data_IF_701820007735
#
_entry.id   IF_701820007735
#
_cell.length_a   1.000
_cell.length_b   1.000
_cell.length_c   1.000
_cell.angle_alpha   90.00
_cell.angle_beta   90.00
_cell.angle_gamma   90.00
#
_symmetry.space_group_name_H-M   'P 1'
#
loop_
_entity.id
_entity.type
_entity.pdbx_description
1 polymer ?
#
# COMPACT_ATOMS: atom_id res chain seq x y z
N UNK A 1 -12.68 -63.72 10.56
CA UNK A 1 -14.19 -63.65 10.57
C UNK A 1 -14.83 -63.48 9.38
N UNK A 2 -15.28 -64.29 8.28
CA UNK A 2 -16.60 -64.19 7.45
C UNK A 2 -16.87 -62.77 7.29
N UNK A 3 -16.84 -62.85 5.67
CA UNK A 3 -16.76 -63.16 4.18
C UNK A 3 -18.03 -63.41 3.84
N UNK A 4 -18.76 -62.45 3.35
CA UNK A 4 -19.95 -63.18 1.78
C UNK A 4 -19.86 -61.95 1.03
N UNK A 5 -19.58 -61.98 -0.34
CA UNK A 5 -19.45 -62.85 -1.29
C UNK A 5 -20.57 -62.77 -2.77
N UNK A 6 -19.63 -62.48 -3.69
CA UNK A 6 -20.19 -63.02 -5.05
C UNK A 6 -21.36 -62.23 -5.39
N UNK A 7 -21.72 -62.53 -7.20
CA UNK A 7 -20.72 -62.36 -7.94
C UNK A 7 -21.24 -61.99 -9.28
N UNK A 8 -20.35 -61.54 -10.31
CA UNK A 8 -20.59 -61.87 -11.95
C UNK A 8 -21.59 -61.70 -12.65
N UNK A 9 -21.62 -61.51 -14.25
CA UNK A 9 -21.08 -61.50 -15.54
C UNK A 9 -21.23 -61.07 -16.47
N UNK A 10 -20.32 -60.35 -17.40
CA UNK A 10 -19.45 -60.72 -19.02
C UNK A 10 -20.60 -60.37 -19.79
N UNK A 11 -19.76 -59.67 -20.71
CA UNK A 11 -20.10 -59.83 -22.48
C UNK A 11 -20.45 -58.27 -23.26
N UNK A 12 -19.82 -58.19 -24.04
CA UNK A 12 -18.86 -58.44 -25.04
C UNK A 12 -19.74 -58.11 -26.49
N UNK A 13 -18.65 -57.20 -27.36
CA UNK A 13 -18.80 -57.19 -28.76
C UNK A 13 -19.16 -56.34 -29.41
N UNK A 14 -18.25 -55.08 -30.59
CA UNK A 14 -17.77 -54.97 -31.31
C UNK A 14 -18.43 -53.87 -32.32
N UNK A 15 -18.10 -52.75 -32.78
CA UNK A 15 -18.10 -51.91 -34.43
C UNK A 15 -19.27 -51.16 -34.82
N UNK A 16 -19.18 -50.31 -35.22
CA UNK A 16 -18.79 -49.37 -36.65
C UNK A 16 -19.45 -48.39 -36.63
N UNK A 17 -18.43 -47.28 -36.79
CA UNK A 17 -18.60 -45.82 -37.90
C UNK A 17 -19.92 -45.55 -37.86
N UNK A 18 -20.38 -44.65 -38.21
CA UNK A 18 -19.42 -43.00 -38.54
C UNK A 18 -20.56 -41.73 -38.94
N UNK A 19 -19.81 -40.56 -38.86
CA UNK A 19 -20.03 -39.31 -38.94
C UNK A 19 -21.34 -38.68 -38.17
N UNK A 20 -20.55 -37.62 -37.24
CA UNK A 20 -20.85 -36.11 -38.53
C UNK A 20 -19.70 -35.03 -37.53
N UNK A 21 -19.20 -34.55 -38.88
CA UNK A 21 -18.63 -33.21 -38.89
C UNK A 21 -18.75 -32.02 -37.76
N UNK A 22 -17.09 -31.84 -37.06
CA UNK A 22 -17.33 -30.03 -36.75
C UNK A 22 -16.63 -29.36 -37.41
N UNK A 23 -17.42 -27.69 -37.60
CA UNK A 23 -16.86 -26.61 -38.28
C UNK A 23 -16.23 -26.34 -37.33
N UNK A 24 -15.00 -26.21 -37.37
CA UNK A 24 -13.99 -25.14 -37.12
C UNK A 24 -15.13 -23.67 -36.74
N UNK A 25 -14.94 -23.18 -35.73
CA UNK A 25 -15.07 -21.98 -35.47
C UNK A 25 -13.72 -20.78 -35.15
N UNK A 26 -13.00 -20.47 -36.48
CA UNK A 26 -12.26 -19.11 -36.39
C UNK A 26 -12.08 -18.62 -35.07
N UNK A 27 -10.21 -18.79 -34.86
CA UNK A 27 -9.75 -17.92 -33.97
C UNK A 27 -10.21 -16.36 -34.37
N UNK A 28 -10.59 -15.86 -33.96
CA UNK A 28 -10.64 -13.85 -33.80
C UNK A 28 -10.24 -12.98 -32.58
N UNK A 29 -8.60 -13.65 -32.67
CA UNK A 29 -8.28 -12.45 -31.67
C UNK A 29 -8.12 -10.91 -31.93
N UNK A 30 -9.29 -10.04 -31.44
CA UNK A 30 -9.61 -9.10 -30.97
C UNK A 30 -10.28 -8.69 -29.80
N UNK A 31 -9.99 -8.09 -28.99
CA UNK A 31 -10.50 -6.68 -28.34
C UNK A 31 -9.28 -6.42 -26.60
N UNK A 32 -8.89 -5.62 -27.05
CA UNK A 32 -8.08 -5.15 -25.29
C UNK A 32 -6.57 -5.39 -25.41
N UNK A 33 -6.16 -5.04 -26.55
CA UNK A 33 -4.82 -4.29 -26.44
C UNK A 33 -5.14 -3.17 -26.23
N UNK A 34 -5.20 -2.50 -25.26
CA UNK A 34 -5.01 -1.12 -24.98
C UNK A 34 -3.80 -0.85 -23.95
N UNK A 35 -2.34 -1.06 -24.35
CA UNK A 35 -1.12 -0.17 -23.66
C UNK A 35 -1.53 0.61 -23.27
N UNK A 36 -1.70 0.90 -22.19
CA UNK A 36 -1.65 2.18 -21.09
C UNK A 36 0.07 2.34 -21.58
N UNK A 37 0.30 3.37 -22.71
CA UNK A 37 1.50 4.04 -22.69
C UNK A 37 1.48 5.49 -22.23
N UNK A 38 1.79 5.57 -21.00
CA UNK A 38 2.38 7.30 -20.69
C UNK A 38 3.78 7.10 -19.98
N UNK A 39 4.77 6.61 -21.10
CA UNK A 39 6.02 7.30 -20.74
C UNK A 39 6.26 8.32 -22.20
N UNK A 40 6.50 9.25 -22.07
CA UNK A 40 7.21 10.15 -23.16
C UNK A 40 5.99 11.14 -24.34
N UNK A 41 6.03 12.26 -23.99
CA UNK A 41 6.40 13.45 -24.47
C UNK A 41 6.98 14.48 -24.43
N UNK A 42 7.80 15.77 -24.50
CA UNK A 42 8.76 16.43 -24.20
C UNK A 42 9.23 17.35 -25.47
N UNK A 43 8.65 17.97 -26.13
CA UNK A 43 9.02 19.06 -25.97
C UNK A 43 8.37 20.10 -27.06
N UNK A 44 8.60 21.30 -26.77
CA UNK A 44 9.10 22.61 -26.95
C UNK A 44 7.53 23.58 -28.07
N UNK A 45 7.72 24.52 -28.36
CA UNK A 45 8.32 26.03 -27.55
C UNK A 45 7.29 26.67 -27.59
N UNK A 46 7.76 28.36 -27.36
CA UNK A 46 8.42 29.37 -26.95
C UNK A 46 8.47 30.77 -26.28
N UNK A 47 9.17 31.27 -25.91
CA UNK A 47 9.27 33.03 -26.17
C UNK A 47 10.28 33.30 -25.15
N UNK A 48 10.82 34.78 -25.61
CA UNK A 48 12.30 34.89 -25.73
C UNK A 48 12.78 36.07 -24.63
N UNK A 49 13.71 36.47 -24.56
CA UNK A 49 14.97 37.30 -24.04
C UNK A 49 15.55 37.47 -22.89
N UNK A 50 16.38 37.61 -22.45
CA UNK A 50 17.62 38.30 -23.25
C UNK A 50 18.68 38.86 -22.48
N UNK A 51 20.28 38.40 -22.59
CA UNK A 51 21.66 39.02 -22.40
C UNK A 51 21.92 38.94 -20.92
N UNK A 52 23.37 38.38 -20.96
CA UNK A 52 24.30 38.27 -19.78
C UNK A 52 25.39 37.73 -19.68
N UNK A 53 26.48 37.97 -19.92
CA UNK A 53 28.07 37.46 -20.49
C UNK A 53 28.46 36.63 -19.10
N UNK A 54 29.21 35.53 -19.03
CA UNK A 54 30.19 35.02 -17.88
C UNK A 54 30.61 33.88 -18.31
N UNK A 55 31.62 33.69 -18.73
CA UNK A 55 32.87 32.23 -18.96
C UNK A 55 33.29 31.34 -17.44
N UNK A 56 33.15 30.01 -17.28
CA UNK A 56 34.03 29.62 -16.75
C UNK A 56 33.72 28.00 -16.76
N UNK A 57 34.55 27.21 -17.14
CA UNK A 57 34.70 25.85 -17.22
C UNK A 57 34.25 24.89 -15.82
N UNK A 58 33.28 23.63 -16.18
CA UNK A 58 33.99 22.41 -14.79
C UNK A 58 32.85 21.78 -15.34
N UNK A 59 32.54 20.30 -15.41
CA UNK A 59 31.73 19.04 -15.01
C UNK A 59 29.94 19.45 -15.26
N UNK A 60 30.01 18.55 -16.35
CA UNK A 60 28.84 18.17 -16.34
C UNK A 60 28.51 16.62 -15.35
N UNK A 61 27.65 16.65 -14.15
CA UNK A 61 26.44 16.22 -13.56
C UNK A 61 25.53 15.78 -13.71
N UNK A 62 25.37 14.76 -14.36
CA UNK A 62 24.08 14.01 -14.63
C UNK A 62 23.43 14.60 -13.43
N UNK A 63 22.33 15.44 -13.00
CA UNK A 63 21.46 16.00 -12.02
C UNK A 63 19.87 15.31 -12.88
N UNK A 64 19.93 13.61 -12.96
CA UNK A 64 18.65 13.34 -12.53
C UNK A 64 17.73 13.78 -11.70
N UNK A 65 16.92 15.06 -12.66
CA UNK A 65 15.58 15.46 -11.85
C UNK A 65 14.47 14.47 -11.49
N UNK A 66 14.30 13.38 -10.47
CA UNK A 66 13.47 12.60 -9.79
C UNK A 66 12.41 13.43 -9.77
N UNK A 67 11.81 14.10 -10.72
CA UNK A 67 10.68 14.20 -9.59
C UNK A 67 9.48 13.38 -8.79
N UNK A 68 9.63 13.07 -7.34
CA UNK A 68 9.15 12.56 -6.60
C UNK A 68 7.46 13.03 -7.01
N UNK A 69 6.60 11.49 -7.66
CA UNK A 69 4.83 12.08 -7.70
C UNK A 69 4.31 12.08 -6.75
N UNK A 70 4.91 11.81 -5.27
CA UNK A 70 4.15 12.24 -4.10
C UNK A 70 4.87 13.13 -3.47
N UNK A 71 4.00 14.50 -3.65
CA UNK A 71 3.97 15.68 -2.83
C UNK A 71 3.94 15.53 -1.00
N UNK A 72 4.65 15.73 -0.37
CA UNK A 72 4.15 15.84 1.03
C UNK A 72 2.19 16.48 0.83
N UNK A 73 1.48 15.45 1.18
CA UNK A 73 -0.15 16.29 1.32
C UNK A 73 0.39 16.87 2.88
N UNK A 74 -0.49 18.07 2.63
CA UNK A 74 -0.93 18.94 3.67
C UNK A 74 -1.74 17.92 4.80
N UNK A 75 -1.95 17.82 5.60
CA UNK A 75 -2.44 16.96 6.91
C UNK A 75 -4.38 17.46 6.32
N UNK A 76 -5.09 16.86 6.44
CA UNK A 76 -6.34 17.26 5.65
C UNK A 76 -6.73 17.62 7.13
N UNK A 77 -7.26 18.28 7.80
CA UNK A 77 -7.47 18.67 9.19
C UNK A 77 -7.38 20.32 9.43
N UNK A 78 -8.42 20.95 10.04
CA UNK A 78 -8.32 22.02 9.68
C UNK A 78 -7.45 22.59 11.57
N UNK A 79 -7.48 23.89 11.76
CA UNK A 79 -6.83 24.54 13.04
C UNK A 79 -6.34 23.25 13.60
N UNK A 80 -7.35 22.89 14.13
CA UNK A 80 -7.73 21.93 15.27
C UNK A 80 -6.31 20.32 14.70
N UNK A 81 -6.26 19.89 14.09
CA UNK A 81 -5.75 18.84 13.31
C UNK A 81 -3.96 19.87 13.21
N UNK A 82 -3.53 20.65 13.33
CA UNK A 82 -2.41 21.52 13.20
C UNK A 82 -1.58 21.68 13.96
N UNK A 83 -2.85 21.79 15.67
CA UNK A 83 -2.22 21.79 16.75
C UNK A 83 -2.32 20.31 17.47
N UNK A 84 -3.03 19.39 16.93
CA UNK A 84 -2.58 17.74 17.29
C UNK A 84 -1.57 17.88 16.68
N UNK A 85 -1.21 18.24 15.92
CA UNK A 85 0.27 18.06 14.97
C UNK A 85 1.65 17.96 15.81
N UNK A 86 1.45 19.69 16.13
CA UNK A 86 1.92 20.15 17.19
C UNK A 86 2.65 19.04 18.29
N UNK A 87 1.37 19.00 19.17
CA UNK A 87 1.49 18.10 20.47
C UNK A 87 2.36 16.06 20.17
N UNK A 88 2.24 15.77 18.97
CA UNK A 88 2.52 14.56 18.09
C UNK A 88 4.05 14.43 18.24
N UNK A 89 4.65 15.91 17.42
CA UNK A 89 5.81 16.33 17.40
C UNK A 89 6.79 16.45 18.77
N UNK A 90 5.69 17.12 19.64
CA UNK A 90 6.31 17.91 20.84
C UNK A 90 6.67 16.40 21.85
N UNK A 91 5.78 15.20 21.74
CA UNK A 91 5.82 14.14 22.49
C UNK A 91 6.91 12.93 21.89
N UNK A 92 6.90 13.00 20.68
CA UNK A 92 7.84 11.82 19.94
C UNK A 92 9.36 12.51 20.34
N UNK A 93 9.39 13.74 20.46
CA UNK A 93 11.13 14.64 20.72
C UNK A 93 11.28 14.19 21.84
N UNK A 94 11.14 14.53 22.86
CA UNK A 94 11.45 14.46 24.11
C UNK A 94 11.58 13.29 24.81
N UNK A 95 11.97 12.20 24.55
CA UNK A 95 12.34 10.92 25.31
C UNK A 95 11.27 10.08 25.46
N UNK A 96 10.08 10.55 25.17
CA UNK A 96 8.71 9.78 25.72
C UNK A 96 8.41 8.81 25.07
N UNK A 97 7.92 7.46 25.63
CA UNK A 97 7.46 6.32 25.50
C UNK A 97 6.57 6.64 24.12
N UNK A 98 6.74 5.96 22.94
CA UNK A 98 5.90 5.97 21.50
C UNK A 98 4.83 4.80 22.32
N UNK A 99 4.51 4.65 22.89
CA UNK A 99 3.59 4.11 23.66
C UNK A 99 2.42 5.24 24.24
N UNK A 100 2.70 6.26 24.98
CA UNK A 100 2.14 7.14 25.17
C UNK A 100 2.26 8.65 24.43
N UNK A 101 2.45 8.71 23.53
CA UNK A 101 2.30 9.04 22.24
C UNK A 101 1.21 9.21 21.26
N UNK A 102 0.43 7.98 21.35
CA UNK A 102 -0.63 7.59 20.27
C UNK A 102 -1.38 7.77 21.49
N UNK A 103 -1.15 7.44 22.92
CA UNK A 103 -2.77 8.02 23.50
C UNK A 103 -3.64 9.21 23.01
N UNK A 104 -4.77 9.28 23.19
CA UNK A 104 -5.77 10.15 22.81
C UNK A 104 -5.88 11.03 24.06
N UNK A 105 -5.10 12.53 23.30
CA UNK A 105 -4.83 13.48 24.45
C UNK A 105 -6.33 14.11 25.37
N UNK A 106 -5.98 15.12 26.30
CA UNK A 106 -6.74 15.04 27.19
C UNK A 106 -8.17 16.00 26.75
N UNK A 107 -9.57 15.50 26.30
CA UNK A 107 -10.67 16.71 26.12
C UNK A 107 -10.49 16.48 24.42
N UNK A 108 -9.94 15.60 23.47
CA UNK A 108 -9.57 15.70 22.33
C UNK A 108 -10.98 14.92 21.59
N UNK A 109 -10.87 15.04 20.14
CA UNK A 109 -12.06 13.94 19.35
C UNK A 109 -11.11 12.96 19.37
N UNK A 110 -11.47 11.88 19.30
CA UNK A 110 -10.91 10.50 19.22
C UNK A 110 -11.21 10.34 17.54
N UNK A 111 -11.97 11.06 16.37
CA UNK A 111 -12.03 10.66 15.18
C UNK A 111 -11.36 11.42 14.60
N UNK A 112 -11.27 12.96 14.40
CA UNK A 112 -9.92 13.82 14.81
C UNK A 112 -8.51 13.53 14.93
N UNK A 113 -8.51 12.57 16.03
CA UNK A 113 -7.10 12.17 16.42
C UNK A 113 -6.39 11.19 15.56
N UNK A 114 -7.35 10.04 15.29
CA UNK A 114 -7.39 9.02 14.16
C UNK A 114 -7.17 9.64 12.51
N UNK A 115 -8.02 10.67 12.57
CA UNK A 115 -7.34 11.16 10.96
C UNK A 115 -6.04 11.91 11.07
N UNK A 116 -5.57 12.58 11.90
CA UNK A 116 -4.31 13.25 11.80
C UNK A 116 -2.81 11.92 11.57
N UNK A 117 -3.39 11.28 12.58
CA UNK A 117 -2.44 10.31 12.66
C UNK A 117 -2.59 9.04 11.30
N UNK A 118 -3.51 8.85 10.79
CA UNK A 118 -4.04 7.81 9.77
C UNK A 118 -3.35 8.78 8.63
N UNK A 119 -3.19 9.88 8.73
CA UNK A 119 -2.65 10.63 7.06
C UNK A 119 -1.09 10.74 7.74
N UNK A 120 -0.30 10.82 8.77
CA UNK A 120 1.13 10.73 8.99
C UNK A 120 1.46 9.30 8.55
N UNK A 121 1.15 8.53 8.77
CA UNK A 121 1.22 6.79 8.66
C UNK A 121 1.59 6.56 7.34
N UNK A 122 0.07 7.09 6.52
CA UNK A 122 0.44 7.38 5.17
C UNK A 122 1.33 7.86 4.66
N UNK A 123 1.65 9.17 4.62
CA UNK A 123 2.66 10.04 4.62
C UNK A 123 4.24 9.01 4.45
N UNK A 124 4.52 8.82 6.06
CA UNK A 124 5.63 8.34 6.00
C UNK A 124 5.42 7.13 5.42
N UNK A 125 4.75 5.95 5.62
CA UNK A 125 4.96 4.82 4.13
C UNK A 125 4.95 4.88 3.00
N UNK A 126 4.51 5.83 2.57
CA UNK A 126 5.23 6.33 0.64
C UNK A 126 6.28 6.64 0.92
N UNK A 127 6.89 7.71 2.09
CA UNK A 127 8.39 7.75 1.97
C UNK A 127 9.42 6.49 1.71
N UNK A 128 8.71 5.52 2.57
CA UNK A 128 9.64 4.69 2.83
C UNK A 128 10.21 3.56 1.59
N UNK A 129 8.24 3.16 1.46
CA UNK A 129 8.14 2.61 -0.19
C UNK A 129 9.30 3.30 -1.23
N UNK A 130 9.13 4.49 -1.23
CA UNK A 130 9.67 5.35 -2.21
C UNK A 130 11.10 5.32 -1.96
N UNK A 131 11.81 4.35 -1.09
CA UNK A 131 13.45 3.90 -0.84
C UNK A 131 13.50 2.90 -1.21
N UNK A 132 12.89 2.19 -1.84
CA UNK A 132 13.04 0.48 -2.22
C UNK A 132 12.10 0.47 -3.63
N UNK A 133 11.16 1.25 -4.11
CA UNK A 133 10.44 1.07 -5.24
C UNK A 133 11.08 1.66 -6.59
N UNK A 134 12.69 2.50 -6.48
CA UNK A 134 12.79 3.43 -7.49
C UNK A 134 13.62 2.03 -8.47
N UNK A 135 14.36 1.14 -7.45
CA UNK A 135 15.08 0.13 -8.05
C UNK A 135 15.18 -1.55 -7.82
N UNK A 136 14.15 -1.65 -6.33
CA UNK A 136 14.34 -2.90 -5.64
C UNK A 136 13.04 -3.95 -5.93
N UNK A 137 11.86 -3.16 -6.02
CA UNK A 137 10.26 -3.61 -5.97
C UNK A 137 10.23 -3.22 -7.07
N UNK A 138 10.31 -4.18 -8.07
CA UNK A 138 9.91 -4.34 -9.83
C UNK A 138 8.86 -5.69 -10.12
N UNK A 139 8.51 -5.84 -10.76
CA UNK A 139 7.69 -6.86 -11.16
C UNK A 139 8.75 -7.67 -11.36
N UNK A 140 9.60 -7.78 -11.20
CA UNK A 140 10.44 -9.12 -11.90
C UNK A 140 10.98 -9.31 -10.63
N UNK A 141 11.14 -9.12 -9.55
CA UNK A 141 11.63 -9.23 -8.20
C UNK A 141 10.67 -9.77 -7.52
N UNK A 142 9.17 -9.06 -7.33
CA UNK A 142 7.94 -8.98 -6.61
C UNK A 142 7.25 -9.44 -7.78
N UNK A 143 6.87 -10.38 -8.71
CA UNK A 143 6.34 -10.58 -9.92
C UNK A 143 4.36 -10.93 -8.62
N UNK A 144 4.51 -11.07 -7.61
CA UNK A 144 3.38 -11.24 -6.81
C UNK A 144 3.39 -10.25 -5.45
N UNK A 145 2.10 -9.55 -4.90
CA UNK A 145 2.26 -9.03 -3.94
C UNK A 145 2.23 -10.03 -2.60
N UNK A 146 3.19 -10.08 -2.31
CA UNK A 146 3.35 -10.98 -0.78
C UNK A 146 4.15 -10.51 0.32
N UNK A 147 3.50 -11.36 1.21
CA UNK A 147 4.08 -11.20 3.03
C UNK A 147 5.05 -12.89 3.31
N UNK A 148 5.90 -12.32 2.65
CA UNK A 148 6.76 -14.17 3.09
C UNK A 148 6.15 -15.27 1.99
N UNK A 149 6.25 -16.74 2.73
CA UNK A 149 5.67 -17.66 1.53
C UNK A 149 4.40 -17.96 1.94
N UNK A 150 3.98 -17.28 2.96
CA UNK A 150 2.68 -18.19 3.11
C UNK A 150 1.51 -16.64 3.35
N UNK A 151 1.90 -15.61 2.89
CA UNK A 151 0.42 -14.62 2.71
C UNK A 151 0.64 -14.08 1.15
N UNK A 152 -0.34 -13.96 0.50
CA UNK A 152 -0.68 -13.39 -1.11
C UNK A 152 -1.91 -12.44 -0.97
N UNK A 153 -1.31 -11.43 -1.35
CA UNK A 153 -2.73 -10.20 -1.70
C UNK A 153 -3.12 -10.20 -2.36
N UNK A 154 -4.10 -9.83 -2.83
CA UNK A 154 -4.59 -9.64 -4.31
C UNK A 154 -5.54 -8.44 -4.31
N UNK A 155 -5.33 -7.46 -5.48
CA UNK A 155 -6.33 -6.15 -5.04
C UNK A 155 -7.58 -6.21 -5.72
N UNK A 156 -8.38 -4.99 -5.03
CA UNK A 156 -9.94 -5.21 -4.62
C UNK A 156 -10.30 -3.75 -4.78
N UNK A 157 -10.46 -2.60 -5.14
CA UNK A 157 -11.01 -1.66 -4.66
C UNK A 157 -12.75 -1.36 -4.21
N UNK A 158 -13.23 -2.39 -4.65
CA UNK A 158 -14.89 -1.94 -4.28
C UNK A 158 -15.86 -1.49 -5.49
N UNK A 159 -14.85 -0.85 -6.24
CA UNK A 159 -14.91 0.76 -7.40
C UNK A 159 -15.02 0.23 -8.82
N UNK A 160 -13.69 0.25 -8.72
CA UNK A 160 -13.27 0.39 -10.49
C UNK A 160 -13.00 -1.01 -10.63
N UNK A 161 -12.40 -2.04 -9.64
CA UNK A 161 -11.78 -3.61 -9.51
C UNK A 161 -12.69 -4.08 -8.34
N UNK A 162 -14.00 -4.85 -8.98
CA UNK A 162 -14.88 -5.70 -8.50
C UNK A 162 -14.50 -6.75 -7.99
N UNK A 163 -13.40 -7.87 -8.42
CA UNK A 163 -13.20 -9.09 -8.08
C UNK A 163 -11.69 -8.76 -7.97
N UNK A 164 -11.03 -9.58 -7.06
CA UNK A 164 -9.61 -9.60 -6.27
C UNK A 164 -8.86 -10.17 -8.09
N UNK A 165 -7.85 -8.69 -8.09
CA UNK A 165 -6.73 -9.40 -9.15
C UNK A 165 -5.18 -9.63 -8.50
N UNK A 166 -5.03 -10.55 -9.27
CA UNK A 166 -3.66 -10.87 -8.73
C UNK A 166 -2.70 -9.66 -10.03
N UNK A 167 -1.55 -9.46 -9.10
CA UNK A 167 -0.75 -8.49 -9.79
C UNK A 167 0.46 -8.24 -8.80
N UNK A 168 1.92 -7.61 -9.11
CA UNK A 168 2.64 -7.76 -8.72
C UNK A 168 2.82 -6.65 -7.82
N UNK A 169 3.92 -6.52 -6.55
CA UNK A 169 4.15 -6.19 -5.72
C UNK A 169 4.32 -4.34 -6.05
N UNK A 170 4.82 -4.18 -6.72
CA UNK A 170 4.58 -2.67 -7.21
C UNK A 170 3.38 -2.31 -7.79
N UNK A 171 2.92 -2.93 -8.63
CA UNK A 171 1.38 -2.96 -9.00
C UNK A 171 0.49 -2.32 -7.79
N UNK A 172 0.25 -3.70 -6.88
CA UNK A 172 -0.52 -3.63 -5.72
C UNK A 172 -0.42 -1.99 -5.15
N UNK A 173 1.35 -1.67 -4.71
CA UNK A 173 1.26 -0.83 -3.79
C UNK A 173 0.96 0.57 -4.55
N UNK A 174 1.34 0.78 -5.59
CA UNK A 174 0.25 1.64 -6.73
C UNK A 174 -1.08 1.97 -6.87
N UNK A 175 -1.76 0.92 -7.15
CA UNK A 175 -3.32 0.89 -6.29
C UNK A 175 -3.19 1.55 -5.49
N UNK A 176 -2.71 0.91 -4.03
CA UNK A 176 -3.09 0.75 -2.89
C UNK A 176 -3.04 2.48 -2.52
N UNK A 177 -1.84 3.08 -2.65
CA UNK A 177 -1.55 4.66 -2.17
C UNK A 177 -2.20 5.11 -3.19
N UNK A 178 -2.77 5.35 -3.83
CA UNK A 178 -3.78 6.35 -4.99
C UNK A 178 -5.11 5.92 -4.30
N UNK A 179 -5.63 4.71 -3.90
CA UNK A 179 -6.46 4.53 -3.33
C UNK A 179 -6.94 5.19 -2.14
N UNK A 180 -5.64 5.11 -1.14
CA UNK A 180 -5.84 5.84 0.56
C UNK A 180 -6.29 7.19 0.26
N UNK A 181 -5.21 7.81 -0.87
CA UNK A 181 -5.18 8.85 -1.09
C UNK A 181 -5.96 9.78 -1.49
N UNK A 182 -7.13 8.94 -2.28
CA UNK A 182 -8.44 9.46 -2.99
C UNK A 182 -9.83 8.99 -1.51
N UNK A 183 -9.42 8.33 -1.01
CA UNK A 183 -9.84 8.56 0.49
C UNK A 183 -9.92 9.59 1.21
N UNK A 184 -8.54 10.15 2.11
CA UNK A 184 -7.97 11.10 2.55
C UNK A 184 -8.32 12.63 1.77
N UNK A 185 -8.30 13.12 0.78
CA UNK A 185 -8.70 13.64 0.26
C UNK A 185 -9.89 14.29 -0.06
N UNK A 186 -10.83 12.97 0.29
CA UNK A 186 -12.61 13.14 -0.12
C UNK A 186 -12.65 13.70 1.38
N UNK A 187 -12.96 15.18 1.40
CA UNK A 187 -13.53 15.94 2.59
C UNK A 187 -15.04 15.62 3.13
N UNK A 188 -15.69 14.95 2.30
CA UNK A 188 -17.19 13.82 3.06
C UNK A 188 -16.63 13.11 3.90
N UNK A 189 -15.08 12.33 4.00
CA UNK A 189 -14.75 11.62 4.45
C UNK A 189 -13.66 11.79 5.76
N UNK A 190 -12.62 12.70 4.99
CA UNK A 190 -11.83 13.45 6.49
C UNK A 190 -11.80 15.18 6.11
N UNK A 191 -13.30 15.20 7.11
CA UNK A 191 -13.18 17.06 6.83
C UNK A 191 -12.17 17.44 7.20
N UNK A 192 -11.36 18.71 6.59
CA UNK A 192 -11.18 19.37 6.85
C UNK A 192 -11.36 20.85 7.49
N UNK A 193 -12.71 21.34 7.65
CA UNK A 193 -12.63 22.40 8.75
C UNK A 193 -13.28 21.67 10.06
N UNK A 194 -12.90 22.83 11.42
CA UNK A 194 -13.08 22.72 12.24
C UNK A 194 -14.32 22.46 12.66
N UNK A 195 -15.14 21.44 13.06
CA UNK A 195 -16.51 21.52 13.42
C UNK A 195 -17.27 20.55 12.62
N UNK A 196 -16.69 20.49 11.09
CA UNK A 196 -17.21 19.28 9.95
C UNK A 196 -17.43 17.91 11.00
N UNK A 197 -18.78 17.39 10.93
CA UNK A 197 -18.49 16.08 11.31
C UNK A 197 -17.55 14.75 10.40
N UNK A 198 -17.48 14.16 10.87
CA UNK A 198 -16.77 12.81 10.32
C UNK A 198 -17.89 11.89 10.06
N UNK A 199 -18.08 11.10 8.63
CA UNK A 199 -19.11 10.50 8.21
C UNK A 199 -19.26 9.03 9.28
N UNK A 200 -20.29 8.36 9.88
CA UNK A 200 -20.72 7.23 10.62
C UNK A 200 -20.28 6.14 10.67
N UNK A 201 -19.47 6.13 8.74
CA UNK A 201 -18.65 4.85 8.80
C UNK A 201 -17.25 5.46 8.68
N UNK A 202 -16.63 6.06 9.22
CA UNK A 202 -15.43 6.62 8.98
C UNK A 202 -13.97 5.59 9.69
N UNK A 203 -14.51 4.97 11.24
CA UNK A 203 -13.91 4.23 11.92
C UNK A 203 -13.66 3.00 10.91
N UNK A 204 -14.72 2.71 10.41
CA UNK A 204 -14.50 1.09 9.39
C UNK A 204 -13.78 1.60 8.20
N UNK A 205 -13.89 2.92 7.24
CA UNK A 205 -13.08 3.20 6.45
C UNK A 205 -11.45 3.34 6.73
N UNK A 206 -11.57 4.18 8.23
CA UNK A 206 -9.61 4.06 8.43
C UNK A 206 -9.26 2.42 9.07
N UNK A 207 -10.41 1.91 9.51
CA UNK A 207 -9.70 0.08 9.70
C UNK A 207 -9.29 -0.47 8.43
N UNK A 208 -10.58 -0.11 7.42
CA UNK A 208 -9.41 -0.74 5.76
C UNK A 208 -8.23 -0.30 5.28
N UNK A 209 -8.10 1.28 5.66
CA UNK A 209 -6.47 2.05 4.92
C UNK A 209 -5.87 1.01 5.87
N UNK A 210 -5.57 1.07 7.22
CA UNK A 210 -4.58 0.71 8.18
C UNK A 210 -4.64 -0.59 7.83
N UNK A 211 -5.23 -1.58 7.90
CA UNK A 211 -4.77 -2.98 6.77
C UNK A 211 -3.82 -2.73 5.42
N UNK A 212 -4.78 -2.07 4.96
CA UNK A 212 -4.25 -2.25 4.22
C UNK A 212 -2.67 -1.91 3.91
N UNK A 213 -2.33 -0.82 4.55
CA UNK A 213 -0.92 -0.11 5.23
C UNK A 213 0.12 -1.12 5.58
N UNK A 214 -0.53 -1.96 6.38
CA UNK A 214 -0.08 -2.90 6.97
C UNK A 214 0.59 -3.63 6.10
N UNK A 215 -0.06 -4.23 4.83
CA UNK A 215 0.24 -5.08 3.85
C UNK A 215 1.45 -4.18 3.38
N UNK A 216 1.57 -3.39 3.22
CA UNK A 216 2.91 -2.51 2.62
C UNK A 216 4.05 -2.77 3.71
N UNK A 217 3.72 -2.68 4.68
CA UNK A 217 5.11 -3.00 5.63
C UNK A 217 5.44 -4.06 5.74
N UNK A 218 4.29 -5.34 6.17
CA UNK A 218 4.86 -6.64 5.96
C UNK A 218 5.32 -7.19 4.60
N UNK A 219 5.35 -7.02 3.44
CA UNK A 219 5.91 -6.39 1.97
C UNK A 219 7.80 -6.29 2.35
N UNK A 220 8.06 -5.06 3.08
CA UNK A 220 8.70 -4.24 3.10
C UNK A 220 9.87 -5.23 3.99
N UNK A 221 9.66 -5.67 5.18
CA UNK A 221 10.14 -6.54 6.11
C UNK A 221 10.18 -7.71 5.20
N UNK A 222 9.67 -8.72 5.30
CA UNK A 222 9.32 -9.60 4.11
C UNK A 222 10.67 -9.68 2.77
N UNK A 223 10.09 -8.87 2.03
CA UNK A 223 10.73 -8.81 0.82
C UNK A 223 12.33 -7.30 0.51
N UNK A 224 12.34 -6.63 1.04
CA UNK A 224 13.00 -5.79 1.35
C UNK A 224 14.25 -5.28 2.47
N UNK A 225 13.95 -5.79 3.41
CA UNK A 225 14.46 -5.36 4.75
C UNK A 225 16.23 -5.41 4.54
N UNK A 226 16.81 -6.54 4.04
CA UNK A 226 18.30 -6.26 3.40
C UNK A 226 18.89 -4.95 3.11
N UNK A 227 17.69 -4.75 1.45
CA UNK A 227 18.01 -3.14 1.34
C UNK A 227 18.18 -2.23 1.57
N UNK A 228 16.63 -2.82 3.07
CA UNK A 228 16.64 -1.03 3.71
C UNK A 228 17.44 -0.89 4.69
N UNK A 229 18.06 -2.25 5.22
CA UNK A 229 19.50 -2.25 5.89
C UNK A 229 20.77 -1.74 5.33
N UNK A 230 20.69 -2.25 4.26
CA UNK A 230 22.00 -1.66 3.51
C UNK A 230 22.30 -0.33 2.98
N UNK A 231 20.61 0.41 2.74
CA UNK A 231 20.59 2.05 2.82
C UNK A 231 20.32 2.64 4.20
N UNK A 232 20.59 2.05 5.23
CA UNK A 232 21.05 2.76 6.62
C UNK A 232 19.63 3.40 6.95
N UNK A 233 18.21 2.86 6.64
CA UNK A 233 16.75 2.97 6.72
C UNK A 233 16.55 2.43 7.27
N UNK A 234 16.97 1.30 8.30
CA UNK A 234 16.06 0.30 9.05
C UNK A 234 15.70 1.19 10.59
N UNK A 235 15.94 2.12 10.68
CA UNK A 235 15.69 2.81 12.32
C UNK A 235 14.89 3.18 11.78
N UNK A 236 14.58 4.21 10.25
CA UNK A 236 13.20 4.86 10.19
C UNK A 236 12.32 3.41 10.17
N UNK A 237 12.38 2.66 8.94
CA UNK A 237 11.26 1.94 9.21
C UNK A 237 10.75 0.78 10.64
N UNK A 238 11.67 1.07 11.25
CA UNK A 238 11.16 0.11 12.88
C UNK A 238 10.09 1.31 13.52
N UNK A 239 11.25 2.64 13.96
CA UNK A 239 10.37 3.58 14.56
C UNK A 239 9.31 4.01 14.07
N UNK A 240 8.52 3.81 12.54
CA UNK A 240 7.69 4.44 11.99
C UNK A 240 6.58 3.33 12.48
N UNK A 241 6.90 1.96 11.94
CA UNK A 241 6.11 0.67 12.36
C UNK A 241 5.78 0.84 13.72
N UNK A 242 6.61 0.87 14.62
CA UNK A 242 6.44 0.50 15.61
C UNK A 242 5.57 1.62 16.19
N UNK A 243 5.43 2.88 15.46
CA UNK A 243 4.07 4.14 15.80
C UNK A 243 3.26 3.46 15.52
N UNK A 244 2.87 3.29 14.28
CA UNK A 244 1.85 2.86 13.73
C UNK A 244 1.32 1.39 14.33
N UNK A 245 1.98 0.44 14.71
CA UNK A 245 1.63 -1.14 15.58
C UNK A 245 0.97 -0.16 16.50
N UNK A 246 1.52 0.42 17.72
CA UNK A 246 0.81 1.31 18.66
C UNK A 246 -0.47 1.98 18.66
N UNK A 247 -0.38 2.56 17.60
CA UNK A 247 -1.70 3.35 17.45
C UNK A 247 -2.75 2.44 16.86
N UNK A 248 -2.31 1.56 16.37
CA UNK A 248 -3.43 0.47 15.90
C UNK A 248 -4.23 -0.28 16.95
N UNK A 249 -3.22 -0.70 17.30
CA UNK A 249 -3.76 -1.75 18.97
C UNK A 249 -4.65 -0.41 19.36
N UNK A 250 -3.89 0.72 19.92
CA UNK A 250 -4.72 1.50 20.84
C UNK A 250 -6.27 1.58 20.41
N UNK A 251 -6.29 2.09 19.55
CA UNK A 251 -7.43 2.52 18.44
C UNK A 251 -8.52 1.19 18.29
N UNK A 252 -7.98 -0.17 18.19
CA UNK A 252 -8.34 -1.68 17.62
C UNK A 252 -8.58 -1.28 16.14
N UNK A 253 -7.65 -0.45 15.18
CA UNK A 253 -7.92 -0.55 13.70
C UNK A 253 -7.55 -1.64 13.12
N UNK A 254 -6.85 -2.40 13.78
CA UNK A 254 -6.11 -4.10 12.43
C UNK A 254 -6.48 -4.97 13.60
N UNK A 255 -7.22 -6.62 13.15
CA UNK A 255 -7.38 -7.04 13.91
C UNK A 255 -5.83 -8.11 13.91
N UNK A 256 -6.23 -9.43 14.96
CA UNK A 256 -4.87 -9.67 14.91
C UNK A 256 -4.45 -10.52 14.46
N UNK A 257 -5.64 -11.45 13.02
CA UNK A 257 -5.29 -11.86 11.89
C UNK A 257 -4.67 -11.37 10.74
N UNK A 258 -4.88 -10.07 10.82
CA UNK A 258 -4.21 -9.04 9.60
C UNK A 258 -3.11 -8.90 10.15
N UNK A 259 -2.53 -8.76 11.26
CA UNK A 259 -1.54 -8.72 11.68
C UNK A 259 -0.72 -10.37 11.28
N UNK A 260 -1.17 -10.94 11.49
CA UNK A 260 0.02 -12.51 11.23
C UNK A 260 0.83 -12.62 10.47
N UNK A 261 1.15 -11.47 9.00
CA UNK A 261 2.16 -11.45 8.53
C UNK A 261 3.47 -10.95 9.07
N UNK A 262 3.28 -10.33 9.73
CA UNK A 262 4.39 -9.54 10.82
C UNK A 262 4.34 -9.73 12.61
N UNK A 263 3.83 -11.59 13.22
CA UNK A 263 3.41 -11.66 14.30
C UNK A 263 4.67 -11.51 14.90
N UNK A 264 5.30 -11.95 15.05
CA UNK A 264 6.94 -12.27 15.87
C UNK A 264 7.10 -10.83 16.16
N UNK A 265 7.42 -9.68 14.99
CA UNK A 265 7.79 -8.50 14.98
C UNK A 265 6.73 -7.69 16.25
N UNK A 266 5.28 -7.45 15.68
CA UNK A 266 4.56 -6.99 16.14
C UNK A 266 4.89 -7.75 17.65
N UNK A 267 4.96 -8.39 18.27
CA UNK A 267 4.42 -8.72 19.61
C UNK A 267 6.13 -8.07 20.34
N UNK A 268 7.05 -8.91 19.62
CA UNK A 268 7.95 -7.83 20.26
C UNK A 268 7.54 -6.25 19.92
N UNK A 269 7.26 -5.42 19.61
CA UNK A 269 6.70 -3.93 19.44
C UNK A 269 6.38 -4.32 20.92
N UNK A 270 5.04 -4.79 21.18
CA UNK A 270 4.15 -4.69 21.93
C UNK A 270 4.55 -5.14 23.33
N UNK A 271 5.89 -5.82 23.07
CA UNK A 271 6.24 -6.87 24.56
C UNK A 271 7.78 -5.56 25.25
N UNK A 272 8.05 -4.63 24.28
CA UNK A 272 8.57 -3.82 24.56
C UNK A 272 8.45 -2.50 25.44
N UNK A 273 9.10 -1.95 26.52
CA UNK A 273 8.83 -1.38 28.08
C UNK A 273 8.53 0.04 27.11
#
# INVERSE_FOLDING_TARGET
MFSFGSSSKRGGGSSNKSEDTNPAKTSNNNVLSKKSSFLSASSAGASAQSSGNGSATGNTSHQTNIQSTFRKKPIPVGQKGIELQAHINSTLGNNGSLRDAVKLPKGEDELEWIAVNVVDFFNALVFLYDVVNTEHCTEKTCPTMCAGPKFEYRWMDGEEVMKPMECSAPVYCGYLFRWVEKQIDDEKIFPKKQGDAFPRDFKKRVKKIAARLFRVYAHLYHSHFKIICALQAEKHLNTIFKHFVYFAVEFSLISSEEMMPLRELVDGVLQAP
#
